data_IF_483950286239
#
_entry.id   IF_483950286239
#
_cell.length_a   1.000
_cell.length_b   1.000
_cell.length_c   1.000
_cell.angle_alpha   90.00
_cell.angle_beta   90.00
_cell.angle_gamma   90.00
#
_symmetry.space_group_name_H-M   'P 1'
#
loop_
_entity.id
_entity.type
_entity.pdbx_description
1 polymer ?
#
# COMPACT_ATOMS: atom_id res chain seq x y z
N UNK A 1 -13.87 18.93 -8.08
CA UNK A 1 -13.24 18.03 -7.00
C UNK A 1 -13.74 16.85 -7.95
N UNK A 2 -12.74 16.20 -7.62
CA UNK A 2 -12.55 14.62 -7.47
C UNK A 2 -13.48 13.72 -7.10
N UNK A 3 -14.62 12.94 -7.07
CA UNK A 3 -15.03 12.01 -6.10
C UNK A 3 -13.81 11.24 -5.62
N UNK A 4 -14.46 10.55 -4.32
CA UNK A 4 -14.23 9.71 -3.61
C UNK A 4 -13.12 8.09 -4.47
N UNK A 5 -14.22 8.01 -5.37
CA UNK A 5 -14.47 6.96 -6.15
C UNK A 5 -13.06 7.31 -7.32
N UNK A 6 -13.49 8.33 -8.15
CA UNK A 6 -12.21 8.63 -8.80
C UNK A 6 -10.96 9.04 -7.98
N UNK A 7 -10.64 9.25 -6.65
CA UNK A 7 -9.37 8.89 -6.03
C UNK A 7 -8.98 8.09 -5.80
N UNK A 8 -9.93 7.08 -5.37
CA UNK A 8 -9.33 5.75 -4.89
C UNK A 8 -9.53 4.96 -6.44
N UNK A 9 -9.46 5.61 -7.31
CA UNK A 9 -9.35 4.17 -8.92
C UNK A 9 -8.21 4.48 -9.25
N UNK A 10 -7.38 3.29 -9.46
CA UNK A 10 -6.19 3.19 -10.20
C UNK A 10 -5.01 2.44 -9.60
N UNK A 11 -3.28 2.69 -9.78
CA UNK A 11 -2.60 2.58 -9.10
C UNK A 11 -1.54 3.33 -7.85
N UNK A 12 -1.71 2.98 -6.59
CA UNK A 12 -0.89 3.44 -5.76
C UNK A 12 0.47 2.74 -5.82
N UNK A 13 1.74 3.12 -5.27
CA UNK A 13 2.63 2.77 -4.55
C UNK A 13 2.62 2.87 -3.23
N UNK A 14 2.61 1.63 -2.35
CA UNK A 14 3.13 1.78 -0.96
C UNK A 14 4.75 2.34 -0.95
N UNK A 15 5.43 3.38 -0.84
CA UNK A 15 6.64 3.68 -0.96
C UNK A 15 7.21 3.72 -0.07
N UNK A 16 9.07 3.21 -0.21
CA UNK A 16 9.63 2.91 0.89
C UNK A 16 10.29 3.93 1.14
N UNK A 17 10.54 3.39 2.75
CA UNK A 17 11.33 4.82 3.47
C UNK A 17 13.20 4.22 3.23
N UNK A 18 13.96 5.17 2.25
CA UNK A 18 15.29 4.46 1.68
C UNK A 18 16.59 4.66 3.50
N UNK A 19 17.27 4.19 3.70
CA UNK A 19 17.94 4.08 4.61
C UNK A 19 19.24 3.55 4.41
N UNK A 20 20.48 4.09 4.78
CA UNK A 20 21.83 3.46 4.90
C UNK A 20 22.39 3.30 6.19
N UNK A 21 22.74 2.43 6.84
CA UNK A 21 23.58 2.22 8.08
C UNK A 21 22.59 2.73 8.85
N UNK A 22 21.54 2.56 9.31
CA UNK A 22 20.65 2.71 9.73
C UNK A 22 19.40 4.36 10.28
N UNK A 23 20.32 4.81 9.32
CA UNK A 23 19.92 6.46 9.31
C UNK A 23 19.12 6.80 8.16
N UNK A 24 17.89 7.57 8.29
CA UNK A 24 17.14 8.08 7.17
C UNK A 24 17.60 8.91 6.61
N UNK A 25 17.13 8.60 5.01
CA UNK A 25 17.87 9.23 3.76
C UNK A 25 16.74 9.83 2.99
N UNK A 26 16.30 11.22 3.54
CA UNK A 26 15.75 11.74 3.17
C UNK A 26 15.32 12.80 1.50
N UNK A 27 16.30 12.75 1.62
CA UNK A 27 16.94 13.22 0.03
C UNK A 27 17.15 11.95 -0.86
N UNK A 28 17.29 10.97 -0.68
CA UNK A 28 16.91 9.73 -1.73
C UNK A 28 14.68 9.52 -1.86
N UNK A 29 14.12 9.92 -0.66
CA UNK A 29 13.06 9.62 -0.31
C UNK A 29 12.31 11.15 -1.51
N UNK A 30 13.12 12.50 -1.30
CA UNK A 30 12.72 13.08 -2.13
C UNK A 30 12.89 13.34 -3.81
N UNK A 31 13.96 12.40 -3.91
CA UNK A 31 14.42 11.90 -5.74
C UNK A 31 13.23 11.10 -5.53
N UNK A 32 12.79 9.91 -5.10
CA UNK A 32 12.09 8.88 -5.26
C UNK A 32 10.46 8.92 -5.67
N UNK A 33 10.13 10.13 -4.78
CA UNK A 33 8.74 11.01 -5.07
C UNK A 33 8.84 12.16 -6.15
N UNK A 34 9.98 12.64 -6.36
CA UNK A 34 9.70 13.55 -8.15
C UNK A 34 9.93 12.57 -8.36
N UNK A 35 10.44 11.75 -8.99
CA UNK A 35 10.59 10.49 -10.12
C UNK A 35 9.12 9.87 -10.38
N UNK A 36 8.66 9.26 -8.71
CA UNK A 36 7.34 8.85 -9.02
C UNK A 36 6.04 9.95 -9.66
N UNK A 37 6.42 11.02 -9.40
CA UNK A 37 5.57 12.14 -9.40
C UNK A 37 4.84 11.96 -10.99
N UNK A 38 5.98 11.84 -11.68
CA UNK A 38 6.25 12.14 -13.68
C UNK A 38 5.28 10.71 -14.02
N UNK A 39 5.35 9.99 -12.76
CA UNK A 39 4.27 8.81 -13.90
C UNK A 39 2.90 8.80 -13.59
N UNK A 40 2.16 7.72 -14.12
CA UNK A 40 0.89 7.62 -13.99
C UNK A 40 0.27 7.25 -13.14
N UNK A 41 0.73 7.35 -12.46
CA UNK A 41 0.29 6.72 -10.33
C UNK A 41 -0.33 7.88 -9.70
N UNK A 42 -2.07 7.08 -9.72
CA UNK A 42 -2.93 7.74 -9.07
C UNK A 42 -2.41 8.26 -7.82
N UNK A 43 -1.42 7.80 -7.03
CA UNK A 43 -1.06 8.31 -5.55
C UNK A 43 -0.40 7.65 -4.95
N UNK A 44 0.28 7.60 -3.97
CA UNK A 44 0.93 6.98 -2.88
C UNK A 44 0.51 6.23 -1.34
N UNK A 45 0.58 5.36 -0.67
CA UNK A 45 0.86 5.24 0.10
C UNK A 45 2.02 4.79 1.13
N UNK A 46 2.03 6.58 2.38
CA UNK A 46 3.28 6.65 2.88
C UNK A 46 3.12 6.35 4.38
N UNK A 47 3.75 5.64 4.89
CA UNK A 47 4.05 4.99 6.56
C UNK A 47 3.24 3.53 5.98
N UNK A 48 3.56 2.64 4.71
CA UNK A 48 2.62 1.87 4.92
C UNK A 48 3.82 0.61 5.09
N UNK A 49 3.36 -0.67 5.13
CA UNK A 49 4.48 -1.75 5.54
C UNK A 49 5.71 -1.46 4.83
N UNK A 50 5.71 -1.16 3.63
CA UNK A 50 6.85 -1.14 2.54
C UNK A 50 7.85 -0.14 3.07
N UNK A 51 6.96 1.01 3.74
CA UNK A 51 7.60 2.46 4.71
C UNK A 51 8.70 2.08 5.20
N UNK A 52 8.34 0.88 5.50
CA UNK A 52 8.96 0.43 7.55
C UNK A 52 8.44 0.39 8.40
N UNK A 53 6.83 1.67 8.55
CA UNK A 53 6.76 3.05 9.16
C UNK A 53 6.54 2.00 11.11
N UNK A 54 6.74 0.85 11.42
CA UNK A 54 6.93 0.41 12.34
C UNK A 54 8.39 0.27 13.45
N UNK A 55 9.65 0.38 12.09
CA UNK A 55 11.00 0.98 12.65
C UNK A 55 11.01 2.31 12.61
N UNK A 56 10.12 3.28 12.41
CA UNK A 56 10.46 4.55 12.82
C UNK A 56 9.71 5.30 14.29
N UNK A 57 10.74 5.82 14.79
CA UNK A 57 10.29 6.57 15.70
C UNK A 57 9.44 7.56 15.62
N UNK A 58 8.48 8.69 16.34
CA UNK A 58 7.32 9.43 16.47
C UNK A 58 8.18 10.81 15.12
N UNK A 59 9.41 11.07 15.46
CA UNK A 59 10.24 12.38 14.84
C UNK A 59 10.27 11.49 13.29
N UNK A 60 11.21 10.82 13.02
CA UNK A 60 11.17 10.36 11.88
C UNK A 60 9.85 10.44 10.85
N UNK A 61 9.09 9.25 11.32
CA UNK A 61 7.68 9.40 10.64
C UNK A 61 7.50 11.26 10.33
N UNK A 62 7.14 11.86 11.42
CA UNK A 62 6.76 13.12 10.35
C UNK A 62 7.62 13.85 9.72
N UNK A 63 9.46 13.35 9.76
CA UNK A 63 9.97 14.21 8.89
C UNK A 63 9.44 13.52 7.54
N UNK A 64 9.58 12.43 7.59
CA UNK A 64 9.11 11.30 6.17
C UNK A 64 7.47 12.06 5.61
N UNK A 65 6.62 11.95 6.39
CA UNK A 65 5.44 13.12 5.97
C UNK A 65 5.63 14.37 5.60
N UNK A 66 6.14 15.19 6.33
CA UNK A 66 7.04 16.86 5.69
C UNK A 66 7.67 16.77 4.15
N UNK A 67 8.42 15.19 3.53
CA UNK A 67 8.45 15.23 2.57
C UNK A 67 7.57 14.35 1.48
N UNK A 68 6.70 14.02 2.27
CA UNK A 68 5.60 14.28 0.97
C UNK A 68 4.96 15.06 1.08
N UNK A 69 4.70 15.85 2.08
CA UNK A 69 3.48 16.77 1.53
C UNK A 69 4.25 17.85 0.64
N UNK A 70 5.49 17.87 1.22
CA UNK A 70 6.30 18.64 -0.15
C UNK A 70 6.37 18.33 -1.48
N UNK A 71 6.47 16.93 -2.08
CA UNK A 71 6.71 16.55 -2.89
C UNK A 71 5.54 15.73 -3.60
N UNK A 72 4.40 15.80 -2.73
CA UNK A 72 3.09 15.04 -3.11
C UNK A 72 2.72 15.24 -4.56
N UNK A 73 2.69 16.90 -5.18
CA UNK A 73 2.23 18.08 -6.00
C UNK A 73 0.49 17.69 -6.34
N UNK A 74 0.13 16.56 -7.14
CA UNK A 74 -1.61 16.40 -7.27
C UNK A 74 -1.81 14.96 -6.99
N UNK A 75 -1.01 13.93 -6.27
CA UNK A 75 -1.09 13.06 -6.80
C UNK A 75 -1.87 12.37 -4.82
N UNK A 76 -3.01 11.73 -4.98
CA UNK A 76 -3.29 11.70 -4.25
C UNK A 76 -2.51 10.91 -2.71
N UNK A 77 -2.31 11.01 -1.62
CA UNK A 77 -1.79 10.30 -0.37
C UNK A 77 -2.55 9.72 0.29
N UNK A 78 -2.42 8.47 0.86
CA UNK A 78 -2.86 7.76 2.22
C UNK A 78 -1.85 8.02 2.97
N UNK A 79 -2.18 7.96 4.20
CA UNK A 79 -0.81 7.70 5.52
C UNK A 79 -1.21 6.39 6.32
N UNK A 80 -0.37 5.81 6.14
CA UNK A 80 -0.24 4.70 7.50
C UNK A 80 -0.12 5.15 9.12
N UNK A 81 -1.27 4.71 9.72
CA UNK A 81 -1.13 5.35 10.63
C UNK A 81 -1.71 4.54 11.97
N UNK A 82 -2.02 3.21 11.67
CA UNK A 82 -2.68 2.33 13.01
C UNK A 82 -1.63 1.77 13.87
N UNK A 83 -1.91 2.02 15.44
CA UNK A 83 -1.34 1.97 16.19
C UNK A 83 -2.31 0.50 16.93
N UNK A 84 -1.42 0.42 17.99
CA UNK A 84 -2.08 -1.06 18.83
C UNK A 84 -2.90 -0.86 19.80
N UNK A 85 -2.77 1.23 20.02
CA UNK A 85 -4.54 1.87 20.45
C UNK A 85 -5.03 2.52 19.47
N UNK A 86 -6.41 2.58 19.93
CA UNK A 86 -7.23 3.33 19.17
C UNK A 86 -7.00 4.78 19.51
N UNK A 87 -6.52 5.73 20.61
CA UNK A 87 -5.95 6.45 20.88
C UNK A 87 -4.91 6.66 20.47
N UNK A 88 -3.99 6.17 20.19
CA UNK A 88 -2.89 6.49 19.28
C UNK A 88 -2.96 7.05 17.67
N UNK A 89 -3.56 5.90 17.41
CA UNK A 89 -4.55 6.12 15.42
C UNK A 89 -5.08 7.01 15.49
N UNK A 90 -6.04 7.26 16.69
CA UNK A 90 -6.48 9.04 16.32
C UNK A 90 -5.53 10.29 16.25
N UNK A 91 -4.55 10.06 17.63
CA UNK A 91 -3.58 11.04 17.01
C UNK A 91 -2.55 11.34 15.89
N UNK A 92 -2.27 10.30 15.25
CA UNK A 92 -1.53 9.96 14.28
C UNK A 92 -2.59 10.29 13.18
N UNK A 93 -3.93 10.11 13.12
CA UNK A 93 -4.54 10.11 12.11
C UNK A 93 -5.21 11.62 11.98
N UNK A 94 -4.89 12.25 12.81
CA UNK A 94 -4.97 14.04 13.13
C UNK A 94 -4.26 14.51 12.38
N UNK A 95 -2.81 13.72 12.92
CA UNK A 95 -1.54 14.72 12.76
C UNK A 95 -1.36 14.86 10.79
N UNK A 96 -1.95 13.68 10.19
CA UNK A 96 -1.89 13.20 9.00
C UNK A 96 -2.99 14.22 8.44
N UNK A 97 -4.00 14.29 8.83
CA UNK A 97 -5.53 15.18 8.23
C UNK A 97 -4.67 16.72 8.33
N UNK A 98 -4.09 17.11 9.74
CA UNK A 98 -3.32 18.80 9.54
C UNK A 98 -2.09 18.95 8.39
N UNK A 99 -1.48 17.74 8.09
CA UNK A 99 -0.79 18.29 7.09
C UNK A 99 -1.06 17.85 5.75
N UNK A 100 -2.54 18.10 5.72
CA UNK A 100 -3.42 18.05 4.33
C UNK A 100 -3.52 16.97 3.79
N UNK A 101 -3.06 15.52 3.93
CA UNK A 101 -3.01 14.36 3.00
C UNK A 101 -4.78 13.99 2.74
N UNK A 102 -5.15 13.36 1.93
CA UNK A 102 -6.17 12.71 1.71
C UNK A 102 -7.07 11.76 2.41
N UNK A 103 -6.32 10.57 3.16
CA UNK A 103 -6.72 9.16 3.52
C UNK A 103 -6.08 8.66 4.39
N UNK A 104 -6.30 8.33 5.70
CA UNK A 104 -5.57 7.38 6.66
C UNK A 104 -5.80 5.67 6.15
N UNK A 105 -4.74 5.31 6.41
CA UNK A 105 -4.49 3.78 6.20
C UNK A 105 -4.55 2.85 7.14
N UNK A 106 -5.38 2.31 8.12
CA UNK A 106 -5.27 2.25 9.43
C UNK A 106 -5.04 0.59 9.64
N UNK A 107 -3.70 0.03 9.79
CA UNK A 107 -3.41 -1.59 10.00
C UNK A 107 -4.15 -1.93 11.22
N UNK A 108 -4.99 -3.18 11.47
CA UNK A 108 -5.37 -3.85 12.16
C UNK A 108 -4.32 -3.85 13.92
N UNK A 109 -4.75 -3.77 14.87
CA UNK A 109 -3.70 -3.53 16.24
C UNK A 109 -3.81 -5.69 15.93
N UNK A 110 -2.21 -5.45 16.36
CA UNK A 110 -2.00 -6.93 16.93
C UNK A 110 -1.40 -7.99 17.50
N UNK A 111 -1.17 -6.90 18.58
CA UNK A 111 -0.50 -7.19 19.96
C UNK A 111 -1.14 -8.23 20.39
N UNK A 112 -2.53 -7.72 21.25
CA UNK A 112 -3.67 -8.55 21.75
C UNK A 112 -4.15 -9.48 20.74
N UNK A 113 -3.98 -10.14 19.91
CA UNK A 113 -4.23 -10.60 18.29
C UNK A 113 -5.47 -11.93 19.08
N UNK A 114 -5.06 -12.51 19.96
CA UNK A 114 -6.42 -13.65 20.28
C UNK A 114 -7.52 -12.55 20.38
N UNK A 115 -7.55 -11.27 20.95
CA UNK A 115 -8.83 -10.70 21.01
C UNK A 115 -9.13 -9.43 20.52
N UNK A 116 -8.44 -9.93 18.98
CA UNK A 116 -8.96 -9.09 17.91
C UNK A 116 -9.86 -9.48 17.44
N UNK A 117 -11.10 -9.52 17.85
CA UNK A 117 -12.64 -10.39 17.20
C UNK A 117 -13.21 -9.21 16.79
N UNK A 118 -14.14 -9.77 15.72
CA UNK A 118 -14.96 -8.58 14.57
C UNK A 118 -15.55 -7.50 15.53
N UNK A 119 -16.28 -7.53 16.21
CA UNK A 119 -16.60 -6.73 17.49
C UNK A 119 -15.63 -5.54 18.14
N UNK A 120 -14.31 -6.19 18.51
CA UNK A 120 -13.64 -5.06 19.00
C UNK A 120 -12.83 -4.19 17.77
N UNK A 121 -12.34 -4.79 16.71
CA UNK A 121 -12.00 -3.93 15.66
C UNK A 121 -13.08 -3.48 15.07
N UNK A 122 -14.56 -3.39 15.04
CA UNK A 122 -15.54 -2.64 14.27
C UNK A 122 -15.47 -1.29 15.86
N UNK A 123 -15.29 -1.20 16.68
CA UNK A 123 -15.78 -0.37 17.29
C UNK A 123 -14.31 0.08 17.76
N UNK A 124 -13.38 -0.25 17.47
CA UNK A 124 -11.77 0.44 17.09
C UNK A 124 -11.79 1.29 15.96
N UNK A 125 -12.35 0.61 14.69
CA UNK A 125 -12.68 1.39 13.35
C UNK A 125 -13.22 2.73 13.51
N UNK A 126 -14.65 2.46 13.93
CA UNK A 126 -15.68 3.34 14.12
C UNK A 126 -15.50 4.99 15.20
N UNK A 127 -14.09 4.08 16.24
CA UNK A 127 -13.97 5.45 16.71
C UNK A 127 -13.09 6.14 15.96
N UNK A 128 -12.12 5.59 15.31
CA UNK A 128 -11.20 6.05 14.77
C UNK A 128 -11.39 6.88 13.63
N UNK A 129 -12.85 6.62 13.01
CA UNK A 129 -13.23 7.46 11.91
C UNK A 129 -13.78 8.31 12.25
N UNK A 130 -14.97 8.41 13.66
CA UNK A 130 -15.60 9.37 14.44
C UNK A 130 -14.50 10.62 14.55
N UNK A 131 -13.48 9.66 14.71
CA UNK A 131 -12.33 11.27 15.12
C UNK A 131 -11.50 11.87 14.53
N UNK A 132 -11.72 11.32 13.49
CA UNK A 132 -10.77 11.85 12.17
C UNK A 132 -11.14 12.52 10.77
N UNK A 133 -10.58 13.84 11.12
CA UNK A 133 -11.12 14.84 10.01
C UNK A 133 -10.93 14.61 8.77
N UNK A 134 -10.38 13.61 8.34
CA UNK A 134 -10.52 12.65 6.31
C UNK A 134 -10.56 11.10 6.64
N UNK A 135 -10.91 10.92 5.67
CA UNK A 135 -11.36 9.48 5.52
C UNK A 135 -10.53 7.69 5.96
N UNK A 136 -11.26 7.16 6.64
CA UNK A 136 -10.57 5.98 6.89
C UNK A 136 -10.48 4.89 5.67
N UNK A 137 -9.44 4.23 5.52
CA UNK A 137 -9.23 3.11 4.59
C UNK A 137 -9.06 1.89 5.78
N UNK A 138 -9.40 0.81 5.70
CA UNK A 138 -9.14 -0.36 6.68
C UNK A 138 -7.57 -1.11 5.71
N UNK A 139 -6.67 -1.57 6.75
CA UNK A 139 -5.61 -2.25 6.41
C UNK A 139 -5.97 -3.25 6.56
N UNK A 140 -5.99 -4.58 5.65
CA UNK A 140 -6.28 -5.71 6.24
C UNK A 140 -4.97 -6.48 5.56
N UNK A 141 -4.40 -6.47 6.30
CA UNK A 141 -2.57 -7.51 6.33
C UNK A 141 -1.97 -8.36 7.10
N UNK A 142 -2.99 -9.43 7.28
CA UNK A 142 -2.68 -10.57 8.40
C UNK A 142 -0.98 -10.77 8.89
N UNK A 143 -0.48 -10.79 7.66
CA UNK A 143 1.31 -11.25 8.02
C UNK A 143 1.82 -10.17 8.04
N UNK A 144 1.47 -8.93 8.37
CA UNK A 144 2.25 -7.65 9.23
C UNK A 144 1.60 -7.58 10.71
N UNK A 145 0.22 -8.38 10.62
CA UNK A 145 -0.74 -8.16 11.84
C UNK A 145 -0.75 -9.55 12.45
N UNK A 146 0.22 -9.83 13.16
CA UNK A 146 0.21 -11.43 13.83
C UNK A 146 -0.98 -12.12 13.51
N UNK A 147 -1.69 -12.20 11.96
CA UNK A 147 -2.33 -13.16 11.84
C UNK A 147 -4.16 -12.79 11.95
N UNK A 148 -4.02 -11.35 12.33
CA UNK A 148 -5.54 -10.61 12.49
C UNK A 148 -5.45 -10.52 11.40
N UNK A 149 -7.24 -10.80 10.70
CA UNK A 149 -7.96 -10.22 9.97
C UNK A 149 -8.89 -9.04 10.28
N UNK A 150 -9.82 -8.67 9.02
CA UNK A 150 -10.87 -7.85 9.85
C UNK A 150 -11.51 -9.23 8.99
N UNK A 151 -12.83 -9.41 9.47
CA UNK A 151 -13.95 -10.44 9.31
C UNK A 151 -14.52 -9.72 8.17
N UNK A 152 -14.72 -10.52 6.87
CA UNK A 152 -16.44 -9.86 6.04
C UNK A 152 -17.50 -9.42 6.56
N UNK A 153 -17.85 -10.12 7.91
CA UNK A 153 -19.30 -9.55 8.42
C UNK A 153 -18.69 -8.02 9.06
N UNK A 154 -17.55 -7.78 9.65
CA UNK A 154 -17.09 -6.10 10.44
C UNK A 154 -16.65 -5.29 8.88
N UNK A 155 -16.00 -5.92 8.00
CA UNK A 155 -16.38 -4.75 6.86
C UNK A 155 -17.09 -4.18 6.26
N UNK A 156 -18.71 -5.45 6.36
CA UNK A 156 -20.08 -5.09 5.51
C UNK A 156 -20.67 -3.98 6.48
N UNK A 157 -20.20 -3.75 7.94
CA UNK A 157 -21.55 -2.79 8.92
C UNK A 157 -20.16 -1.83 9.00
N UNK A 158 -18.86 -1.98 8.92
CA UNK A 158 -18.28 -0.47 8.58
C UNK A 158 -18.45 -0.06 7.46
N UNK A 159 -18.75 -0.63 6.52
CA UNK A 159 -18.72 -0.01 4.88
C UNK A 159 -20.07 1.20 5.51
N UNK A 160 -21.01 1.02 6.39
CA UNK A 160 -22.04 1.75 6.79
C UNK A 160 -21.51 2.84 6.93
N UNK A 161 -20.65 3.33 7.77
CA UNK A 161 -19.75 4.42 8.54
C UNK A 161 -19.52 5.56 7.65
N UNK A 162 -20.01 6.74 7.13
CA UNK A 162 -19.95 7.80 6.27
C UNK A 162 -17.89 8.21 6.68
N UNK A 163 -17.56 7.89 7.16
CA UNK A 163 -15.96 8.23 7.04
C UNK A 163 -15.03 6.80 7.20
N UNK A 164 -15.88 5.85 6.82
CA UNK A 164 -14.67 4.80 6.12
C UNK A 164 -14.94 4.24 4.90
N UNK A 165 -14.40 4.69 3.64
CA UNK A 165 -14.55 4.56 2.23
C UNK A 165 -13.81 3.56 1.95
N UNK A 166 -13.40 2.63 2.37
CA UNK A 166 -12.66 1.35 1.35
C UNK A 166 -11.66 0.80 2.83
N UNK A 167 -10.71 -0.16 1.45
CA UNK A 167 -9.89 -1.08 2.22
C UNK A 167 -9.09 -1.66 1.45
N UNK A 168 -7.79 -1.45 2.23
CA UNK A 168 -6.59 -2.33 1.25
C UNK A 168 -6.44 -3.82 1.84
N UNK A 169 -6.65 -4.44 1.07
CA UNK A 169 -6.39 -6.11 1.33
C UNK A 169 -5.33 -6.80 0.67
N UNK A 170 -4.65 -7.14 1.83
CA UNK A 170 -3.30 -7.81 1.57
C UNK A 170 -2.95 -9.07 1.70
N UNK A 171 -4.12 -9.94 2.27
CA UNK A 171 -4.42 -11.36 2.46
C UNK A 171 -4.06 -12.22 1.29
N UNK A 172 -3.23 -13.19 1.86
CA UNK A 172 -2.77 -14.39 0.82
C UNK A 172 -4.26 -14.37 0.00
N UNK A 173 -5.50 -14.89 0.35
CA UNK A 173 -6.67 -15.09 -0.45
C UNK A 173 -7.07 -14.10 -1.15
N UNK A 174 -6.17 -12.67 -0.95
CA UNK A 174 -7.00 -11.19 -1.99
C UNK A 174 -8.21 -11.12 -1.29
N UNK A 175 -9.16 -10.20 -2.12
CA UNK A 175 -10.26 -9.29 -1.31
C UNK A 175 -11.18 -10.21 -1.40
N UNK A 176 -11.02 -11.07 -2.79
CA UNK A 176 -12.65 -11.81 -3.27
C UNK A 176 -13.85 -12.05 -2.57
N UNK A 177 -13.50 -12.51 -1.14
CA UNK A 177 -14.64 -12.87 0.12
C UNK A 177 -15.31 -11.38 0.53
N UNK A 178 -14.40 -10.37 0.85
CA UNK A 178 -14.80 -9.06 0.56
C UNK A 178 -15.68 -7.99 -0.13
N UNK A 179 -15.07 -8.45 -1.64
CA UNK A 179 -15.72 -7.78 -2.69
C UNK A 179 -17.20 -8.42 -2.18
N UNK A 180 -17.19 -9.91 -2.26
CA UNK A 180 -18.36 -10.49 -2.67
C UNK A 180 -19.81 -10.61 -1.33
N UNK A 181 -19.12 -10.14 0.12
CA UNK A 181 -19.62 -9.57 1.21
C UNK A 181 -20.56 -8.27 0.78
N UNK A 182 -19.38 -7.57 0.00
CA UNK A 182 -20.14 -5.61 0.23
C UNK A 182 -21.72 -5.41 -0.52
N UNK A 183 -22.11 -4.44 0.15
CA UNK A 183 -23.45 -4.56 -0.51
C UNK A 183 -22.59 -3.25 -1.68
N UNK A 184 -23.04 -3.57 -3.48
CA UNK A 184 -22.90 -2.66 -4.57
C UNK A 184 -23.17 -1.28 -4.61
N UNK A 185 -24.32 -1.04 -3.37
CA UNK A 185 -24.93 0.38 -2.96
C UNK A 185 -24.14 1.47 -2.02
N UNK A 186 -23.11 0.39 -1.51
CA UNK A 186 -22.10 1.43 -0.81
C UNK A 186 -21.07 2.01 -1.49
N UNK A 187 -21.03 2.70 -0.61
CA UNK A 187 -19.35 3.78 -1.45
C UNK A 187 -18.63 3.28 -0.37
N UNK A 188 -17.53 2.25 -0.77
CA UNK A 188 -16.52 1.37 0.07
C UNK A 188 -16.23 0.91 -1.10
N UNK A 189 -14.50 1.15 -0.85
CA UNK A 189 -13.78 0.76 -2.16
C UNK A 189 -12.35 -0.19 -1.75
N UNK A 190 -12.18 -1.51 -2.68
CA UNK A 190 -11.55 -2.36 -1.99
C UNK A 190 -10.46 -2.04 -3.33
N UNK A 191 -9.39 -1.79 -2.72
CA UNK A 191 -7.80 -1.74 -3.57
C UNK A 191 -6.73 -3.20 -3.06
N UNK A 192 -6.57 -4.27 -4.11
CA UNK A 192 -5.76 -4.89 -3.67
C UNK A 192 -4.28 -4.60 -3.93
N UNK A 193 -4.35 -5.37 -2.51
CA UNK A 193 -2.11 -5.15 -2.17
C UNK A 193 -1.19 -6.11 -2.21
N UNK A 194 -1.86 -6.68 -3.51
CA UNK A 194 -0.72 -7.76 -4.19
C UNK A 194 -1.17 -7.32 -5.87
N UNK A 195 -0.11 -7.38 -6.54
CA UNK A 195 -0.10 -7.96 -8.07
C UNK A 195 -0.56 -8.76 -8.29
N UNK A 196 -0.29 -10.23 -7.12
CA UNK A 196 -0.71 -11.48 -7.53
C UNK A 196 -2.22 -11.59 -8.02
N UNK A 197 -3.20 -10.94 -7.41
CA UNK A 197 -4.54 -10.81 -7.46
C UNK A 197 -5.27 -10.11 -7.79
N UNK A 198 -4.06 -8.26 -7.96
CA UNK A 198 -4.63 -7.42 -8.82
C UNK A 198 -5.50 -6.97 -10.00
N UNK A 199 -5.27 -7.98 -11.34
CA UNK A 199 -6.25 -8.08 -12.33
C UNK A 199 -7.24 -8.89 -12.17
N UNK A 200 -7.44 -9.77 -11.49
CA UNK A 200 -8.91 -10.87 -10.99
C UNK A 200 -9.78 -9.45 -9.84
N UNK A 201 -8.99 -9.24 -9.24
CA UNK A 201 -9.97 -8.11 -8.14
C UNK A 201 -10.39 -7.18 -8.67
N UNK A 202 -10.01 -6.73 -10.08
CA UNK A 202 -10.49 -5.76 -11.12
C UNK A 202 -12.06 -5.88 -11.50
N UNK A 203 -12.10 -7.61 -12.00
CA UNK A 203 -13.45 -7.87 -12.92
C UNK A 203 -13.96 -7.91 -11.35
N UNK A 204 -13.80 -8.04 -10.06
CA UNK A 204 -14.84 -8.38 -8.93
C UNK A 204 -15.00 -6.84 -8.54
N UNK A 205 -14.76 -5.72 -9.51
CA UNK A 205 -15.08 -4.17 -8.83
C UNK A 205 -14.55 -3.57 -7.84
N UNK A 206 -12.84 -4.08 -7.55
CA UNK A 206 -12.11 -3.35 -6.86
C UNK A 206 -11.67 -1.99 -7.49
N UNK A 207 -11.86 -1.17 -7.20
CA UNK A 207 -11.48 0.28 -7.81
C UNK A 207 -9.93 0.40 -7.89
N UNK A 208 -9.18 -0.37 -7.53
CA UNK A 208 -7.61 -0.27 -8.11
C UNK A 208 -6.80 -1.26 -7.33
N UNK A 209 -4.99 -0.22 -6.92
CA UNK A 209 -4.47 -1.45 -6.36
C UNK A 209 -3.44 -0.73 -5.58
N UNK A 210 -3.07 -0.98 -4.45
CA UNK A 210 -1.36 -0.66 -3.99
C UNK A 210 -0.13 -1.66 -3.93
N UNK A 211 0.19 -1.19 -5.10
CA UNK A 211 1.26 -2.34 -5.59
C UNK A 211 3.05 -1.99 -5.05
N UNK A 212 3.68 -2.78 -4.36
CA UNK A 212 4.78 -3.08 -4.10
C UNK A 212 5.52 -3.03 -4.84
N UNK A 213 5.51 -3.29 -6.08
CA UNK A 213 6.00 -3.12 -7.81
C UNK A 213 6.10 -1.89 -8.56
N UNK A 214 5.27 -0.96 -7.81
CA UNK A 214 4.53 0.23 -8.03
C UNK A 214 5.82 1.09 -8.26
N UNK A 215 6.43 1.12 -7.11
CA UNK A 215 7.73 1.61 -6.59
C UNK A 215 8.72 1.10 -7.51
N UNK A 216 8.60 0.34 -8.71
CA UNK A 216 9.95 -0.25 -9.34
C UNK A 216 9.83 0.26 -11.05
N UNK A 217 8.51 -0.27 -11.42
CA UNK A 217 8.19 -0.34 -12.80
C UNK A 217 6.34 0.47 -12.47
N UNK A 218 6.14 1.78 -12.24
CA UNK A 218 5.04 2.45 -11.51
C UNK A 218 4.02 2.56 -13.20
N UNK A 219 4.71 3.15 -14.25
CA UNK A 219 3.79 2.93 -15.73
C UNK A 219 3.56 1.77 -16.22
N UNK A 220 4.10 0.41 -15.22
CA UNK A 220 3.96 -1.00 -16.14
C UNK A 220 2.42 -0.95 -15.34
N UNK A 221 2.50 -1.04 -13.97
CA UNK A 221 1.70 -1.20 -13.09
C UNK A 221 0.49 -0.11 -13.45
N UNK A 222 0.22 1.07 -13.91
CA UNK A 222 -0.80 2.05 -14.54
C UNK A 222 -1.18 1.10 -15.99
N UNK A 223 -0.35 0.59 -16.70
CA UNK A 223 -0.56 0.35 -18.17
C UNK A 223 -1.30 -1.19 -17.45
N UNK A 224 -1.70 -2.36 -17.05
CA UNK A 224 -2.24 -2.86 -16.63
C UNK A 224 -3.53 -2.73 -16.05
N UNK A 225 -4.04 -1.69 -15.60
CA UNK A 225 -5.06 -0.77 -15.29
C UNK A 225 -5.83 -0.13 -16.32
N UNK A 226 -4.84 0.18 -16.88
CA UNK A 226 -5.53 1.43 -18.31
C UNK A 226 -6.05 0.20 -19.11
N UNK A 227 -5.13 -0.60 -19.72
CA UNK A 227 -5.23 -1.60 -20.34
C UNK A 227 -6.73 -2.83 -19.46
N UNK A 228 -7.10 -2.76 -18.27
CA UNK A 228 -8.50 -3.20 -18.06
C UNK A 228 -9.52 -2.30 -18.23
N UNK A 229 -9.57 -1.05 -17.65
CA UNK A 229 -10.49 0.12 -18.23
C UNK A 229 -11.02 0.25 -19.70
N UNK A 230 -9.93 0.10 -20.62
CA UNK A 230 -10.10 -0.10 -22.17
C UNK A 230 -10.68 -1.48 -22.66
N UNK A 231 -11.08 -2.60 -21.84
CA UNK A 231 -11.56 -3.80 -22.34
C UNK A 231 -10.73 -4.68 -22.95
N UNK A 232 -9.04 -4.18 -23.01
CA UNK A 232 -8.48 -4.97 -23.58
C UNK A 232 -7.62 -6.24 -22.67
N UNK A 233 -8.71 -7.12 -22.28
CA UNK A 233 -8.63 -8.03 -21.01
C UNK A 233 -7.39 -9.04 -21.45
N UNK A 234 -7.21 -9.10 -22.81
CA UNK A 234 -6.24 -10.08 -23.07
C UNK A 234 -4.76 -10.26 -22.70
N UNK A 235 -4.47 -8.60 -23.55
CA UNK A 235 -3.22 -7.77 -22.98
C UNK A 235 -2.93 -7.59 -21.47
N UNK A 236 -4.14 -7.10 -20.65
CA UNK A 236 -3.86 -7.13 -19.59
C UNK A 236 -3.47 -8.60 -18.96
N UNK A 237 -4.29 -9.52 -18.86
CA UNK A 237 -3.66 -10.93 -18.51
C UNK A 237 -2.52 -11.34 -18.98
N UNK A 238 -1.64 -10.96 -20.18
CA UNK A 238 -0.69 -10.91 -20.34
C UNK A 238 0.44 -10.34 -19.17
N UNK A 239 0.15 -8.98 -19.00
CA UNK A 239 1.07 -8.14 -18.51
C UNK A 239 0.96 -8.75 -16.98
N UNK A 240 -0.51 -8.86 -16.71
CA UNK A 240 -0.87 -9.48 -15.04
C UNK A 240 0.18 -10.54 -14.54
N UNK A 241 0.27 -11.66 -15.30
CA UNK A 241 1.41 -12.86 -15.06
C UNK A 241 2.79 -12.77 -15.31
N UNK A 242 3.13 -11.78 -15.96
CA UNK A 242 4.33 -11.06 -15.58
C UNK A 242 4.37 -9.91 -14.31
N UNK A 243 3.74 -9.03 -14.14
CA UNK A 243 3.59 -8.74 -12.71
C UNK A 243 3.54 -9.90 -11.47
N UNK A 244 2.53 -10.58 -11.45
CA UNK A 244 2.41 -11.61 -10.62
C UNK A 244 3.64 -12.22 -10.34
N UNK A 245 4.58 -12.85 -11.29
CA UNK A 245 5.77 -13.63 -11.20
C UNK A 245 6.88 -13.03 -10.49
N UNK A 246 6.57 -12.13 -10.93
CA UNK A 246 7.62 -10.93 -10.16
C UNK A 246 7.51 -10.46 -8.70
N UNK A 247 6.60 -10.31 -8.11
CA UNK A 247 5.69 -10.36 -6.97
C UNK A 247 5.99 -11.63 -6.37
N UNK A 248 5.89 -12.64 -6.67
CA UNK A 248 6.26 -13.79 -6.47
C UNK A 248 7.79 -13.81 -6.02
N UNK A 249 8.61 -13.79 -7.14
CA UNK A 249 9.99 -13.81 -7.06
C UNK A 249 10.72 -12.54 -6.47
N UNK A 250 10.30 -11.25 -6.08
CA UNK A 250 10.85 -10.18 -5.57
C UNK A 250 10.09 -10.23 -4.39
N UNK A 251 9.15 -9.57 -3.99
CA UNK A 251 8.18 -9.01 -2.75
C UNK A 251 7.99 -10.48 -2.17
N UNK A 252 7.40 -11.21 -2.60
CA UNK A 252 7.01 -12.31 -1.57
C UNK A 252 8.20 -13.10 -1.39
N UNK A 253 9.15 -13.40 -2.13
CA UNK A 253 10.42 -14.00 -1.80
C UNK A 253 11.58 -13.27 -0.70
N UNK A 254 11.92 -12.09 -0.77
CA UNK A 254 12.53 -11.02 -0.01
C UNK A 254 11.97 -9.77 0.73
N UNK A 255 11.19 -9.67 0.50
CA UNK A 255 10.29 -8.77 0.98
C UNK A 255 10.40 -7.64 0.84
N UNK A 256 10.58 -6.05 1.63
CA UNK A 256 11.11 -4.78 1.30
C UNK A 256 12.22 -4.76 0.55
N UNK A 257 13.31 -5.36 1.58
CA UNK A 257 14.81 -5.76 1.22
C UNK A 257 15.12 -5.96 -0.28
N UNK A 258 13.80 -7.17 -0.41
CA UNK A 258 13.74 -7.29 -2.51
C UNK A 258 13.33 -6.60 -3.45
N UNK A 259 12.59 -5.12 -2.96
CA UNK A 259 11.75 -4.22 -3.81
C UNK A 259 12.97 -3.10 -3.56
N UNK A 260 13.46 -3.09 -2.49
CA UNK A 260 14.55 -1.79 -2.65
C UNK A 260 15.73 -2.49 -3.25
N UNK A 261 16.18 -3.45 -3.50
CA UNK A 261 16.91 -3.56 -4.61
C UNK A 261 16.63 -3.50 -5.61
N UNK A 262 15.54 -4.40 -5.98
CA UNK A 262 14.74 -4.22 -7.42
C UNK A 262 14.72 -2.55 -7.86
N UNK A 263 14.50 -1.27 -6.88
CA UNK A 263 14.06 -0.28 -7.24
C UNK A 263 15.44 0.49 -7.56
N UNK A 264 16.98 -0.25 -7.19
CA UNK A 264 18.45 0.17 -7.36
C UNK A 264 18.17 0.31 -8.84
N UNK A 265 17.77 -0.86 -9.32
CA UNK A 265 18.49 -1.60 -10.18
C UNK A 265 17.55 -0.64 -11.34
N UNK A 266 16.38 -0.17 -10.74
CA UNK A 266 15.26 0.39 -11.94
C UNK A 266 15.73 1.47 -11.78
N UNK A 267 16.71 2.51 -11.22
CA UNK A 267 17.20 3.73 -11.12
C UNK A 267 16.46 4.65 -10.12
N UNK A 268 15.71 3.92 -9.24
CA UNK A 268 15.45 4.50 -7.76
C UNK A 268 16.37 4.55 -7.52
N UNK A 269 16.04 5.03 -5.38
CA UNK A 269 16.96 4.87 -4.70
C UNK A 269 16.10 4.32 -3.46
N UNK A 270 16.25 2.79 -3.42
CA UNK A 270 15.63 1.99 -2.47
C UNK A 270 16.14 1.77 -1.28
N UNK A 271 17.81 2.55 -1.06
CA UNK A 271 18.99 1.99 0.01
C UNK A 271 18.68 0.73 0.89
N UNK A 272 19.10 0.60 2.01
CA UNK A 272 19.23 -0.34 2.85
C UNK A 272 17.62 -0.80 3.65
N UNK A 273 16.71 -2.25 3.68
CA UNK A 273 16.20 -1.83 5.14
C UNK A 273 16.68 -1.79 6.28
N UNK A 274 15.91 -1.05 7.05
CA UNK A 274 16.37 -0.53 8.80
C UNK A 274 16.58 -2.26 9.58
N UNK A 275 17.46 -2.22 10.44
CA UNK A 275 17.64 -3.30 11.48
C UNK A 275 16.21 -3.46 11.75
N UNK A 276 15.82 -4.61 12.35
CA UNK A 276 16.72 -6.21 12.16
C UNK A 276 16.40 -6.82 10.93
N UNK A 277 15.59 -5.94 9.87
CA UNK A 277 15.99 -6.53 8.30
C UNK A 277 17.57 -6.03 7.84
N UNK A 278 17.60 -7.04 6.84
CA UNK A 278 19.04 -6.95 6.46
C UNK A 278 18.72 -7.01 4.72
N UNK A 279 19.57 -6.19 4.05
CA UNK A 279 19.72 -6.39 3.14
C UNK A 279 20.39 -7.07 1.69
N UNK A 280 19.55 -7.71 0.80
CA UNK A 280 19.55 -8.78 0.26
C UNK A 280 20.81 -9.15 -0.40
N UNK A 281 21.34 -10.24 0.02
CA UNK A 281 22.69 -11.12 -0.49
C UNK A 281 22.35 -10.65 -1.61
N UNK A 282 24.09 -10.88 -2.43
CA UNK A 282 24.69 -10.70 -4.12
C UNK A 282 24.06 -11.83 -4.78
N UNK A 283 24.01 -12.86 -4.36
CA UNK A 283 23.13 -13.90 -4.87
C UNK A 283 21.50 -13.63 -5.05
N UNK A 284 21.00 -13.17 -3.89
CA UNK A 284 19.36 -12.99 -3.93
C UNK A 284 19.17 -11.76 -5.05
N UNK A 285 20.51 -10.76 -5.04
CA UNK A 285 20.28 -9.89 -5.84
C UNK A 285 20.40 -9.96 -6.98
N UNK A 286 20.96 -10.91 -7.79
CA UNK A 286 21.36 -11.55 -9.23
C UNK A 286 20.59 -12.54 -9.41
N UNK A 287 19.32 -13.03 -8.47
CA UNK A 287 18.19 -13.59 -8.76
C UNK A 287 16.68 -12.55 -8.92
N UNK A 288 16.71 -12.08 -8.97
CA UNK A 288 16.02 -10.37 -8.95
C UNK A 288 16.03 -10.05 -9.91
N UNK A 289 17.79 -9.90 -10.53
CA UNK A 289 17.95 -9.12 -11.68
C UNK A 289 17.58 -9.96 -12.69
N UNK A 290 17.76 -11.31 -12.85
CA UNK A 290 17.75 -12.45 -13.65
C UNK A 290 16.01 -12.37 -13.99
N UNK A 291 15.51 -12.49 -13.04
CA UNK A 291 13.56 -12.66 -13.14
C UNK A 291 13.55 -11.39 -13.42
N UNK A 292 13.25 -10.23 -13.10
CA UNK A 292 13.07 -9.02 -14.29
C UNK A 292 13.35 -9.24 -15.31
N UNK A 293 14.71 -9.29 -15.48
CA UNK A 293 15.04 -9.73 -17.14
C UNK A 293 13.81 -10.73 -17.88
N UNK A 294 13.97 -11.57 -17.34
CA UNK A 294 12.93 -13.04 -17.55
C UNK A 294 11.77 -12.53 -18.02
N UNK A 295 11.36 -11.71 -17.36
CA UNK A 295 9.95 -10.98 -17.32
C UNK A 295 9.56 -10.16 -18.89
N UNK A 296 11.16 -9.40 -18.94
CA UNK A 296 11.08 -8.83 -20.56
C UNK A 296 11.14 -6.92 -19.80
N UNK A 297 11.51 -6.83 -18.38
CA UNK A 297 11.67 -5.60 -18.21
C UNK A 297 13.06 -5.44 -18.24
N UNK A 298 13.63 -3.99 -18.25
CA UNK A 298 15.51 -3.56 -18.75
C UNK A 298 15.28 -3.08 -17.09
N UNK A 299 16.57 -3.11 -16.89
CA UNK A 299 16.82 -2.63 -15.44
C UNK A 299 18.55 -2.50 -15.37
N UNK A 300 19.40 -1.96 -15.20
CA UNK A 300 20.72 -1.04 -14.78
C UNK A 300 21.38 -2.72 -14.49
#
# INVERSE_FOLDING_TARGET
MRTHKEKLSGVFAPVVTPFRNDELLLDDLRFNLRKLRETNLTGYLALGSNGEYRTLNDREQREVLEVFAEEKGDKVVMVGTGCESTRQTIEKSKVAADMGFDYVSVLTPSYFAKRMDGPTLQSHYERVADATPVPVLLYNAPQFAGGVQVPPPTVRALAKHPNILGMKDSSSTGPFQLLAALDPADEFHILAGSATFFYPSLHLSATGGVLSFANVFPNVCCQLYQLFIEGRYDEARVLHFRLARLAEGVSAAAGVAGVKAAMDMAGFRGGEPRHPLKPVSDEIRQKIRARILAEGFAVD
#
